data_IF_240778446865
#
_entry.id   IF_240778446865
#
_cell.length_a   1.000
_cell.length_b   1.000
_cell.length_c   1.000
_cell.angle_alpha   90.00
_cell.angle_beta   90.00
_cell.angle_gamma   90.00
#
_symmetry.space_group_name_H-M   'P 1'
#
loop_
_entity.id
_entity.type
_entity.pdbx_description
1 polymer ?
#
# COMPACT_ATOMS: atom_id res chain seq x y z
N UNK A 1 20.75 -1.18 12.80
CA UNK A 1 19.56 -0.02 12.42
C UNK A 1 18.94 -0.10 11.67
N UNK A 2 17.57 -0.71 10.95
CA UNK A 2 17.46 -0.88 9.90
C UNK A 2 16.88 0.95 10.02
N UNK A 3 17.40 1.45 9.23
CA UNK A 3 16.40 3.08 8.36
C UNK A 3 15.27 2.74 8.44
N UNK A 4 14.38 2.29 9.07
CA UNK A 4 13.02 2.37 8.70
C UNK A 4 12.28 3.09 7.85
N UNK A 5 11.87 3.16 6.67
CA UNK A 5 11.29 3.63 5.69
C UNK A 5 9.90 4.39 6.21
N UNK A 6 10.07 5.45 6.53
CA UNK A 6 8.94 5.72 7.30
C UNK A 6 7.66 6.49 6.50
N UNK A 7 6.79 6.16 6.89
CA UNK A 7 5.27 7.16 6.40
C UNK A 7 5.42 8.32 5.87
N UNK A 8 5.17 9.09 4.92
CA UNK A 8 5.09 10.45 4.92
C UNK A 8 3.87 11.21 5.40
N UNK A 9 3.85 11.90 5.96
CA UNK A 9 2.38 13.09 6.08
C UNK A 9 1.38 12.47 5.37
N UNK A 10 1.27 12.76 4.08
CA UNK A 10 0.43 12.27 3.25
C UNK A 10 -0.39 10.68 3.41
N UNK A 11 0.89 9.63 3.03
CA UNK A 11 0.36 8.48 3.57
C UNK A 11 -0.20 8.12 4.56
N UNK A 12 0.43 8.68 5.72
CA UNK A 12 -0.62 8.56 6.86
C UNK A 12 -1.47 8.85 6.84
N UNK A 13 -2.20 10.26 6.39
CA UNK A 13 -3.54 10.74 6.26
C UNK A 13 -4.29 9.33 5.01
N UNK A 14 -3.71 8.98 3.82
CA UNK A 14 -4.42 8.39 3.14
C UNK A 14 -4.57 6.26 3.76
N UNK A 15 -3.65 6.22 4.94
CA UNK A 15 -4.33 5.06 5.79
C UNK A 15 -5.15 5.23 6.27
N UNK A 16 -5.29 6.45 7.02
CA UNK A 16 -6.59 6.95 8.12
C UNK A 16 -7.99 7.25 7.22
N UNK A 17 -7.99 7.77 6.46
CA UNK A 17 -9.02 7.83 5.57
C UNK A 17 -9.56 6.18 5.08
N UNK A 18 -8.66 5.97 4.38
CA UNK A 18 -9.20 3.97 4.15
C UNK A 18 -9.55 3.43 5.32
N UNK A 19 -8.86 3.74 6.28
CA UNK A 19 -9.29 2.37 7.36
C UNK A 19 -10.91 3.51 7.82
N UNK A 20 -10.93 4.45 7.72
CA UNK A 20 -12.36 5.38 7.84
C UNK A 20 -13.37 4.74 7.49
N UNK A 21 -12.72 4.67 6.30
CA UNK A 21 -13.94 3.94 4.85
C UNK A 21 -14.40 2.58 5.16
N UNK A 22 -13.31 1.33 5.56
CA UNK A 22 -13.65 0.52 5.92
C UNK A 22 -14.46 0.17 6.90
N UNK A 23 -13.50 0.95 8.06
CA UNK A 23 -14.78 0.74 9.17
C UNK A 23 -16.30 1.35 9.36
N UNK A 24 -16.42 2.34 8.16
CA UNK A 24 -18.07 2.80 7.84
C UNK A 24 -19.04 1.77 6.87
N UNK A 25 -18.06 1.02 6.38
CA UNK A 25 -18.29 -0.11 5.51
C UNK A 25 -19.14 -1.36 5.89
N UNK A 26 -20.42 -0.97 5.89
CA UNK A 26 -21.21 -2.19 6.32
C UNK A 26 -22.01 -2.98 5.39
N UNK A 27 -21.77 -3.17 3.85
CA UNK A 27 -22.37 -4.20 3.29
C UNK A 27 -21.05 -4.99 2.63
N UNK A 28 -21.27 -6.06 2.92
CA UNK A 28 -19.94 -7.01 2.66
C UNK A 28 -19.57 -7.39 0.90
N UNK A 29 -20.21 -6.94 0.57
CA UNK A 29 -19.87 -6.84 -0.67
C UNK A 29 -18.88 -5.73 -1.39
N UNK A 30 -19.25 -4.32 -0.96
CA UNK A 30 -18.36 -3.56 -0.98
C UNK A 30 -17.39 -3.57 -0.17
N UNK A 31 -17.09 -4.33 1.47
CA UNK A 31 -16.03 -4.35 1.69
C UNK A 31 -15.25 -5.92 0.93
N UNK A 32 -15.32 -6.32 0.38
CA UNK A 32 -14.65 -7.41 -0.53
C UNK A 32 -14.15 -6.55 -1.82
N UNK A 33 -15.06 -5.77 -2.44
CA UNK A 33 -14.33 -4.73 -3.67
C UNK A 33 -13.12 -3.95 -3.24
N UNK A 34 -12.92 -3.47 -1.84
CA UNK A 34 -11.80 -2.67 -0.79
C UNK A 34 -10.87 -3.90 -1.08
N UNK A 35 -11.26 -4.91 0.01
CA UNK A 35 -10.31 -5.68 0.02
C UNK A 35 -9.26 -6.36 -1.46
N UNK A 36 -10.06 -6.42 -2.40
CA UNK A 36 -9.49 -6.85 -3.71
C UNK A 36 -8.47 -5.69 -4.52
N UNK A 37 -8.78 -4.41 -4.17
CA UNK A 37 -8.08 -2.94 -4.36
C UNK A 37 -6.75 -2.39 -3.49
N UNK A 38 -7.16 -3.12 -1.92
CA UNK A 38 -5.84 -3.29 -1.28
C UNK A 38 -4.63 -4.25 -1.87
N UNK A 39 -5.40 -5.23 -1.71
CA UNK A 39 -4.58 -6.40 -2.59
C UNK A 39 -3.50 -6.22 -3.65
N UNK A 40 -4.87 -5.78 -4.55
CA UNK A 40 -3.65 -5.46 -5.90
C UNK A 40 -2.60 -4.42 -5.55
N UNK A 41 -3.29 -3.21 -5.22
CA UNK A 41 -1.88 -1.97 -4.57
C UNK A 41 -1.17 -2.32 -3.82
N UNK A 42 -1.38 -3.27 -3.22
CA UNK A 42 0.17 -4.12 -2.23
C UNK A 42 1.01 -4.67 -3.50
N UNK A 43 0.09 -5.55 -4.51
CA UNK A 43 0.95 -6.59 -5.19
C UNK A 43 1.83 -5.33 -6.37
N UNK A 44 1.30 -4.05 -6.71
CA UNK A 44 1.76 -3.13 -7.57
C UNK A 44 3.07 -2.66 -6.17
N UNK A 45 2.65 -2.30 -5.26
CA UNK A 45 4.02 -1.51 -4.41
C UNK A 45 5.21 -2.44 -4.17
N UNK A 46 4.65 -3.73 -4.29
CA UNK A 46 5.97 -4.90 -4.40
C UNK A 46 6.58 -4.89 -5.06
N UNK A 47 6.05 -5.32 -6.49
CA UNK A 47 6.61 -5.24 -7.93
C UNK A 47 7.16 -3.89 -8.26
N UNK A 48 7.03 -2.59 -8.09
CA UNK A 48 7.90 -1.27 -8.08
C UNK A 48 8.98 -1.35 -7.28
N UNK A 49 8.91 -1.81 -5.92
CA UNK A 49 10.22 -1.79 -4.79
C UNK A 49 10.97 -3.23 -5.50
N UNK A 50 10.67 -3.90 -5.91
CA UNK A 50 11.65 -5.21 -6.63
C UNK A 50 12.11 -4.90 -7.94
N UNK A 51 11.30 -3.95 -8.78
CA UNK A 51 12.08 -3.45 -9.74
C UNK A 51 13.13 -2.44 -9.52
N UNK A 52 13.03 -1.29 -8.66
CA UNK A 52 13.80 -0.30 -8.06
C UNK A 52 15.18 -1.15 -7.67
N UNK A 53 15.41 -1.84 -6.86
CA UNK A 53 15.97 -3.37 -6.07
C UNK A 53 16.48 -3.72 -7.25
N UNK A 54 16.18 -4.16 -8.35
CA UNK A 54 16.60 -4.74 -9.79
C UNK A 54 17.71 -4.09 -10.27
N UNK A 55 17.19 -2.88 -11.10
CA UNK A 55 17.65 -1.91 -11.28
C UNK A 55 18.70 -1.47 -10.71
N UNK A 56 18.76 -1.26 -9.24
CA UNK A 56 19.67 -0.42 -8.41
C UNK A 56 21.04 -2.15 -8.21
N UNK A 57 20.68 -3.41 -8.79
CA UNK A 57 22.11 -3.88 -8.59
C UNK A 57 22.60 -4.27 -9.98
N UNK A 58 21.88 -3.31 -11.14
CA UNK A 58 22.29 -3.95 -12.43
C UNK A 58 22.73 -2.67 -12.51
N UNK A 59 23.23 -2.07 -11.66
CA UNK A 59 23.98 -0.28 -12.43
C UNK A 59 25.16 -0.01 -11.58
N UNK A 60 26.03 -1.82 -11.68
CA UNK A 60 27.66 -1.86 -11.16
C UNK A 60 27.92 -2.88 -12.05
#
# INVERSE_FOLDING_TARGET
>A
MSKGIHLTMTQQFDIERMTRTIDATMDPTQLRVIAKQLLQAWQHQRAATDWVIRQQSMGT
#
